data_IF_333527120289
#
_entry.id   IF_333527120289
#
_cell.length_a   1.000
_cell.length_b   1.000
_cell.length_c   1.000
_cell.angle_alpha   90.00
_cell.angle_beta   90.00
_cell.angle_gamma   90.00
#
_symmetry.space_group_name_H-M   'P 1'
#
loop_
_entity.id
_entity.type
_entity.pdbx_description
1 polymer ?
#
# COMPACT_ATOMS: atom_id res chain seq x y z
N UNK A 1 21.31 -26.68 22.21
CA UNK A 1 19.90 -26.35 22.71
C UNK A 1 18.96 -25.43 21.66
N UNK A 2 18.57 -25.96 20.38
CA UNK A 2 17.42 -24.71 19.97
C UNK A 2 16.71 -24.36 20.74
N UNK A 3 16.32 -22.79 20.98
CA UNK A 3 15.17 -22.32 21.36
C UNK A 3 14.01 -22.95 21.31
N UNK A 4 13.10 -22.69 21.93
CA UNK A 4 11.60 -23.26 21.62
C UNK A 4 11.19 -22.39 20.95
N UNK A 5 10.80 -22.64 19.02
CA UNK A 5 10.47 -22.34 18.28
C UNK A 5 8.94 -21.32 18.32
N UNK A 6 9.04 -20.30 18.90
CA UNK A 6 7.64 -19.48 18.70
C UNK A 6 6.97 -19.77 17.24
N UNK A 7 5.42 -19.67 17.42
CA UNK A 7 4.65 -19.64 16.72
C UNK A 7 4.23 -18.43 16.30
N UNK A 8 4.12 -17.69 15.16
CA UNK A 8 3.40 -16.03 14.76
C UNK A 8 1.94 -16.48 15.88
N UNK A 9 1.37 -17.44 16.14
CA UNK A 9 -0.03 -17.53 17.12
C UNK A 9 0.71 -17.31 18.74
N UNK A 10 1.32 -17.42 18.56
CA UNK A 10 2.04 -16.93 20.59
C UNK A 10 2.02 -15.32 20.15
N UNK A 11 2.23 -14.62 19.33
CA UNK A 11 1.86 -13.42 19.60
C UNK A 11 0.27 -12.66 20.04
N UNK A 12 -0.20 -13.50 19.87
CA UNK A 12 -1.47 -13.30 19.91
C UNK A 12 -2.14 -13.24 21.34
N UNK A 13 -1.15 -13.67 21.85
CA UNK A 13 -1.09 -13.86 23.77
C UNK A 13 -1.02 -12.78 23.80
N UNK A 14 -1.72 -11.49 24.91
CA UNK A 14 -1.33 -10.43 25.54
C UNK A 14 -0.22 -10.85 26.61
N UNK A 15 0.13 -11.57 27.16
CA UNK A 15 1.29 -11.71 28.42
C UNK A 15 2.62 -12.30 27.29
N UNK A 16 2.88 -12.77 26.16
CA UNK A 16 3.75 -13.27 25.57
C UNK A 16 5.11 -12.08 25.54
N UNK A 17 6.33 -12.66 26.14
CA UNK A 17 7.42 -11.77 26.47
C UNK A 17 7.32 -11.39 25.15
N UNK A 18 7.83 -12.55 23.97
CA UNK A 18 7.98 -12.35 22.79
C UNK A 18 7.12 -10.95 21.98
N UNK A 19 6.03 -11.54 22.07
CA UNK A 19 4.57 -10.06 21.80
C UNK A 19 5.77 -8.57 22.30
N UNK A 20 5.70 -8.80 23.38
CA UNK A 20 6.31 -7.48 23.90
C UNK A 20 7.26 -6.90 23.52
N UNK A 21 8.16 -7.90 23.14
CA UNK A 21 9.43 -6.94 22.69
C UNK A 21 9.24 -6.73 21.29
N UNK A 22 8.47 -7.43 20.53
CA UNK A 22 8.05 -7.36 19.12
C UNK A 22 7.39 -5.92 19.12
N UNK A 23 6.48 -5.50 19.77
CA UNK A 23 5.48 -4.21 19.66
C UNK A 23 6.49 -3.29 19.96
N UNK A 24 7.87 -3.32 21.16
CA UNK A 24 8.48 -2.39 21.38
C UNK A 24 9.17 -2.27 20.21
N UNK A 25 9.99 -3.34 19.50
CA UNK A 25 10.67 -3.25 18.41
C UNK A 25 10.24 -1.96 16.92
N UNK A 26 9.09 -2.78 17.03
CA UNK A 26 7.43 -1.71 15.90
C UNK A 26 7.58 -0.87 16.34
N UNK A 27 7.33 -0.10 17.39
CA UNK A 27 6.51 1.18 17.87
C UNK A 27 8.36 2.18 18.15
N UNK A 28 8.79 1.72 18.47
CA UNK A 28 10.52 2.06 18.10
C UNK A 28 10.60 2.90 16.74
N UNK A 29 10.88 1.77 15.64
CA UNK A 29 11.10 1.64 14.63
C UNK A 29 10.28 2.85 13.89
N UNK A 30 8.89 2.75 14.18
CA UNK A 30 7.66 3.67 13.34
C UNK A 30 8.44 5.23 14.11
N UNK A 31 8.61 5.01 15.03
CA UNK A 31 8.87 6.51 15.52
C UNK A 31 10.30 7.11 15.20
N UNK A 32 11.06 6.10 15.24
CA UNK A 32 13.00 6.58 15.13
C UNK A 32 13.73 6.48 14.02
N UNK A 33 13.20 5.35 13.36
CA UNK A 33 13.83 4.97 12.02
C UNK A 33 13.55 5.46 10.53
N UNK A 34 14.20 6.74 10.43
CA UNK A 34 14.49 7.36 9.36
C UNK A 34 15.51 7.14 8.49
N UNK A 35 16.89 6.52 8.78
CA UNK A 35 17.87 6.27 8.04
C UNK A 35 17.95 4.45 7.63
N UNK A 36 18.72 4.38 6.68
CA UNK A 36 19.20 3.16 5.94
C UNK A 36 19.92 2.62 7.74
N UNK A 37 20.76 3.01 8.01
CA UNK A 37 21.50 2.08 9.21
C UNK A 37 20.43 1.34 10.06
N UNK A 38 19.20 2.64 10.93
CA UNK A 38 18.36 2.54 11.48
C UNK A 38 17.30 1.02 11.22
N UNK A 39 17.00 1.34 9.62
CA UNK A 39 16.24 0.23 9.37
C UNK A 39 16.90 -1.24 8.80
N UNK A 40 18.24 -1.45 9.02
CA UNK A 40 18.66 -2.53 9.09
C UNK A 40 19.00 -2.79 9.96
N UNK A 41 19.63 -2.21 10.83
CA UNK A 41 19.31 -2.90 12.70
C UNK A 41 18.10 -3.39 13.06
N UNK A 42 16.63 -2.48 12.36
CA UNK A 42 15.71 -3.27 12.98
C UNK A 42 15.38 -4.64 12.57
N UNK A 43 15.42 -4.47 11.04
CA UNK A 43 15.44 -5.95 10.70
C UNK A 43 16.21 -6.97 11.25
N UNK A 44 17.85 -6.57 11.32
CA UNK A 44 18.45 -7.57 11.95
C UNK A 44 17.71 -8.00 13.51
N UNK A 45 17.36 -7.05 14.27
CA UNK A 45 16.47 -7.53 15.69
C UNK A 45 15.09 -8.33 15.33
N UNK A 46 14.68 -7.74 14.62
CA UNK A 46 14.01 -8.70 14.46
C UNK A 46 13.66 -10.30 13.73
N UNK A 47 14.83 -9.91 13.30
CA UNK A 47 15.32 -11.67 12.42
C UNK A 47 15.90 -12.05 13.74
N UNK A 48 16.72 -12.12 14.79
CA UNK A 48 17.34 -12.43 16.09
C UNK A 48 15.85 -12.87 16.77
N UNK A 49 14.67 -12.57 16.49
CA UNK A 49 13.83 -12.86 17.43
C UNK A 49 12.99 -14.25 16.46
N UNK A 50 13.32 -13.79 15.81
CA UNK A 50 12.60 -15.33 14.66
C UNK A 50 13.78 -16.18 14.28
N UNK A 51 15.03 -16.60 15.18
CA UNK A 51 15.84 -17.48 14.80
C UNK A 51 16.70 -17.32 13.28
N UNK A 52 16.57 -16.21 12.97
CA UNK A 52 17.29 -15.68 11.73
C UNK A 52 16.11 -16.41 10.75
N UNK A 53 15.32 -16.94 10.36
CA UNK A 53 14.07 -17.33 9.58
C UNK A 53 13.35 -15.81 9.12
N UNK A 54 13.44 -16.09 7.57
CA UNK A 54 12.55 -14.67 7.06
C UNK A 54 11.47 -15.17 6.63
N UNK A 55 11.20 -16.30 6.74
CA UNK A 55 9.61 -16.46 6.89
C UNK A 55 9.06 -16.28 7.67
N UNK A 56 9.62 -17.21 8.97
CA UNK A 56 9.03 -16.62 10.67
C UNK A 56 8.93 -14.87 10.52
N UNK A 57 9.91 -14.47 10.04
CA UNK A 57 9.64 -12.68 9.94
C UNK A 57 8.29 -12.20 9.07
N UNK A 58 8.19 -12.92 7.76
CA UNK A 58 7.18 -12.78 6.85
C UNK A 58 5.95 -12.88 7.65
N UNK A 59 5.61 -13.92 8.98
CA UNK A 59 4.30 -14.60 9.07
C UNK A 59 3.90 -13.57 10.25
N UNK A 60 5.15 -13.50 11.11
CA UNK A 60 5.05 -11.92 12.07
C UNK A 60 4.63 -10.88 11.66
N UNK A 61 5.24 -10.24 10.68
CA UNK A 61 4.62 -9.18 10.22
C UNK A 61 3.33 -9.02 9.75
N UNK A 62 2.77 -10.26 9.58
CA UNK A 62 1.64 -10.12 8.71
C UNK A 62 0.40 -10.87 9.64
N UNK A 63 0.35 -10.90 10.94
CA UNK A 63 -0.08 -11.87 12.22
C UNK A 63 -1.04 -10.44 12.53
N UNK A 64 -2.27 -10.38 13.19
CA UNK A 64 -2.94 -9.44 13.14
C UNK A 64 -3.07 -9.78 14.94
N UNK A 65 -1.87 -9.28 15.88
CA UNK A 65 -1.50 -9.41 16.99
C UNK A 65 -0.99 -7.32 17.70
N UNK A 66 -1.35 -6.48 16.95
CA UNK A 66 -1.36 -5.38 17.50
C UNK A 66 -2.42 -4.80 17.07
N UNK A 67 -3.62 -4.70 18.04
CA UNK A 67 -5.37 -3.77 17.60
C UNK A 67 -5.38 -4.59 16.60
N UNK A 68 -5.83 -5.80 16.47
CA UNK A 68 -6.08 -7.00 15.17
C UNK A 68 -5.63 -5.82 13.75
N UNK A 69 -4.67 -5.23 13.98
CA UNK A 69 -3.73 -5.05 12.73
C UNK A 69 -2.40 -6.05 12.42
N UNK A 70 -2.28 -6.25 11.24
CA UNK A 70 -0.44 -6.52 11.10
C UNK A 70 -0.02 -5.55 11.53
N UNK A 71 1.45 -5.65 11.77
CA UNK A 71 2.68 -4.75 12.69
C UNK A 71 3.24 -3.83 10.91
N UNK A 72 2.74 -4.39 9.71
CA UNK A 72 3.44 -3.30 8.85
C UNK A 72 1.79 -2.62 8.17
N UNK A 73 0.93 -2.65 9.29
CA UNK A 73 -0.25 -1.53 8.63
C UNK A 73 0.10 -0.31 9.87
N UNK A 74 1.00 -0.61 10.65
CA UNK A 74 1.11 1.07 11.48
C UNK A 74 2.27 0.90 11.34
N UNK A 75 3.33 0.64 10.90
CA UNK A 75 4.62 1.13 10.14
C UNK A 75 3.98 1.92 9.15
N UNK A 76 3.15 1.68 8.20
CA UNK A 76 2.63 2.38 7.47
C UNK A 76 1.92 3.28 7.84
N UNK A 77 1.14 3.39 8.73
CA UNK A 77 1.07 4.89 9.10
C UNK A 77 1.08 5.72 10.39
N UNK A 78 2.29 5.30 10.24
CA UNK A 78 3.54 6.44 11.12
C UNK A 78 4.46 6.67 10.33
N UNK A 79 4.57 6.02 9.19
CA UNK A 79 5.90 6.78 8.11
C UNK A 79 5.82 8.01 7.30
N UNK A 80 4.49 8.45 8.12
CA UNK A 80 4.22 10.12 7.35
C UNK A 80 5.34 11.03 7.48
N UNK A 81 5.72 10.92 9.46
CA UNK A 81 6.94 12.05 9.99
C UNK A 81 8.35 11.49 9.55
N UNK A 82 8.42 10.53 8.89
CA UNK A 82 10.08 10.02 8.23
C UNK A 82 9.64 10.37 6.57
N UNK A 83 9.21 10.70 6.13
CA UNK A 83 9.68 11.14 4.42
C UNK A 83 10.13 12.93 4.62
N UNK A 84 11.39 12.72 4.67
CA UNK A 84 11.96 14.35 4.18
C UNK A 84 11.75 14.84 2.98
N UNK A 85 11.14 14.27 1.94
CA UNK A 85 10.74 14.37 0.07
C UNK A 85 9.80 13.38 0.26
N UNK A 86 8.84 13.65 -0.65
CA UNK A 86 7.51 13.23 -0.99
C UNK A 86 7.94 12.30 -2.15
N UNK A 87 9.34 11.92 -2.82
CA UNK A 87 9.76 10.82 -4.12
C UNK A 87 10.28 9.74 -3.58
N UNK A 88 10.51 9.41 -1.84
CA UNK A 88 11.45 8.49 -2.23
C UNK A 88 10.80 7.51 -0.79
N UNK A 89 10.77 6.40 -1.15
CA UNK A 89 10.16 5.02 -0.13
C UNK A 89 10.80 5.19 0.82
N UNK A 90 10.40 5.41 2.22
CA UNK A 90 10.85 5.58 3.77
C UNK A 90 12.29 4.26 3.80
N UNK A 91 13.64 4.20 3.99
CA UNK A 91 14.35 3.07 3.78
C UNK A 91 13.58 1.93 4.80
N UNK A 92 12.83 1.92 6.05
CA UNK A 92 12.66 0.88 6.42
C UNK A 92 11.38 0.31 5.75
N UNK A 93 10.66 1.00 5.35
CA UNK A 93 9.44 0.56 4.31
C UNK A 93 9.98 -0.59 3.06
N UNK A 94 11.26 0.02 2.47
CA UNK A 94 11.99 -0.61 1.61
C UNK A 94 12.67 -2.23 2.45
N UNK A 95 13.08 -1.97 3.29
CA UNK A 95 13.68 -2.77 4.05
C UNK A 95 12.75 -4.05 4.27
N UNK A 96 11.52 -3.38 4.78
CA UNK A 96 10.78 -4.63 4.98
C UNK A 96 9.96 -5.15 3.72
N UNK A 97 9.63 -4.50 2.86
CA UNK A 97 9.21 -5.13 1.60
C UNK A 97 10.71 -5.93 0.62
N UNK A 98 11.69 -5.85 1.06
CA UNK A 98 12.85 -6.31 0.64
C UNK A 98 12.82 -7.62 1.16
N UNK A 99 12.85 -7.99 2.70
CA UNK A 99 12.76 -8.87 3.33
C UNK A 99 11.28 -10.00 3.71
N UNK A 100 10.43 -9.68 3.30
CA UNK A 100 8.70 -9.85 3.41
C UNK A 100 8.47 -10.68 2.64
N UNK A 101 7.96 -11.90 2.34
CA UNK A 101 7.03 -12.13 1.51
C UNK A 101 5.71 -11.84 1.76
N UNK A 102 4.86 -10.99 0.84
CA UNK A 102 3.46 -10.56 1.47
C UNK A 102 2.40 -11.30 0.67
N UNK A 103 1.41 -11.66 1.93
CA UNK A 103 0.16 -12.64 1.36
C UNK A 103 -0.67 -10.97 0.45
N UNK A 104 -1.89 -11.62 -0.37
CA UNK A 104 -2.99 -10.79 -0.78
C UNK A 104 -3.36 -9.64 0.50
N UNK A 105 -3.84 -10.34 1.76
CA UNK A 105 -4.45 -10.00 3.06
C UNK A 105 -3.61 -8.97 3.25
N UNK A 106 -2.40 -9.18 3.31
CA UNK A 106 -1.59 -8.49 3.38
C UNK A 106 -1.66 -6.53 3.05
N UNK A 107 -1.51 -6.88 1.82
CA UNK A 107 -1.41 -6.33 0.63
C UNK A 107 -2.49 -4.84 0.88
N UNK A 108 -4.07 -6.13 1.32
CA UNK A 108 -4.72 -4.85 1.70
C UNK A 108 -4.58 -4.08 2.71
N UNK A 109 -4.28 -4.79 3.54
CA UNK A 109 -3.88 -3.56 5.14
C UNK A 109 -3.19 -2.55 4.41
N UNK A 110 -1.87 -3.10 3.44
CA UNK A 110 -1.21 -1.57 3.62
C UNK A 110 -1.77 -1.19 2.59
N UNK A 111 -2.52 -1.07 1.70
CA UNK A 111 -3.42 -0.40 0.70
C UNK A 111 -4.51 0.44 1.60
N UNK A 112 -5.17 -0.10 3.04
CA UNK A 112 -6.03 0.20 3.66
C UNK A 112 -4.71 1.37 4.19
N UNK A 113 -3.80 1.15 4.88
CA UNK A 113 -2.85 2.15 5.67
C UNK A 113 -2.74 3.70 5.15
N UNK A 114 -2.04 3.25 3.60
CA UNK A 114 -2.30 4.13 2.96
C UNK A 114 -3.28 5.06 2.53
N UNK A 115 -4.56 4.13 2.35
CA UNK A 115 -5.52 5.16 2.76
C UNK A 115 -6.03 6.14 3.53
N UNK A 116 -5.95 5.60 4.81
CA UNK A 116 -6.27 6.24 6.19
C UNK A 116 -5.39 7.42 6.51
N UNK A 117 -4.14 7.59 5.97
CA UNK A 117 -3.14 8.85 5.82
C UNK A 117 -3.27 9.47 5.00
N UNK A 118 -3.68 9.29 3.73
CA UNK A 118 -3.35 9.80 2.10
C UNK A 118 -2.23 9.74 1.60
N UNK A 119 -1.42 8.81 1.66
CA UNK A 119 -0.16 8.46 1.28
C UNK A 119 -0.26 7.60 -0.15
N UNK A 120 -1.00 8.94 -1.06
CA UNK A 120 -0.95 8.44 -2.66
C UNK A 120 0.08 8.04 -3.01
N UNK A 121 1.01 8.55 -2.86
CA UNK A 121 2.51 8.04 -3.23
C UNK A 121 3.27 7.10 -2.75
N UNK A 122 3.02 6.65 -1.81
CA UNK A 122 3.16 5.44 -0.99
C UNK A 122 2.20 4.09 -1.24
N UNK A 123 1.04 4.33 -1.76
CA UNK A 123 0.67 3.63 -2.28
C UNK A 123 0.60 3.12 -4.17
N UNK A 124 0.84 4.51 -4.79
CA UNK A 124 1.20 3.74 -5.60
C UNK A 124 3.08 3.10 -5.99
N UNK A 125 3.90 3.56 -4.85
CA UNK A 125 5.18 2.79 -4.97
C UNK A 125 5.05 1.20 -4.84
N UNK A 126 4.03 1.31 -3.64
CA UNK A 126 4.00 -0.42 -3.52
C UNK A 126 3.34 -1.00 -4.30
N UNK A 127 2.55 -0.46 -5.24
CA UNK A 127 1.69 -1.33 -6.03
C UNK A 127 2.53 -1.23 -7.39
N UNK A 128 3.48 -0.36 -7.80
CA UNK A 128 4.68 -0.75 -8.74
C UNK A 128 5.73 -1.76 -8.53
N UNK A 129 5.97 -1.64 -7.03
CA UNK A 129 7.23 -2.73 -6.48
C UNK A 129 6.37 -4.32 -6.72
N UNK A 130 4.70 -4.16 -5.73
CA UNK A 130 4.18 -6.05 -5.53
C UNK A 130 3.21 -6.27 -5.91
N UNK A 131 2.34 -4.58 -6.48
CA UNK A 131 1.15 -5.70 -7.03
C UNK A 131 1.57 -5.55 -8.89
N UNK A 132 2.73 -5.14 -9.47
CA UNK A 132 2.78 -4.95 -10.44
C UNK A 132 1.92 -4.41 -11.58
N UNK A 133 0.99 -3.26 -10.98
CA UNK A 133 0.35 -2.89 -11.71
C UNK A 133 1.22 -1.49 -12.32
N UNK A 134 2.18 -1.41 -12.87
CA UNK A 134 3.04 -1.05 -13.18
C UNK A 134 2.29 0.86 -13.76
N UNK A 135 1.35 0.39 -14.31
CA UNK A 135 0.71 1.30 -15.70
C UNK A 135 0.05 2.60 -14.58
N UNK A 136 -1.09 2.28 -13.81
CA UNK A 136 -1.85 3.67 -13.53
C UNK A 136 -0.83 4.65 -12.71
N UNK A 137 -0.57 6.21 -13.61
CA UNK A 137 -0.02 6.80 -13.08
C UNK A 137 -1.31 8.15 -12.58
N UNK A 138 -1.16 8.31 -10.99
CA UNK A 138 -2.14 8.96 -10.49
C UNK A 138 -1.50 10.50 -9.80
N UNK A 139 -2.53 11.05 -10.40
CA UNK A 139 -1.75 12.77 -9.78
C UNK A 139 -2.70 13.36 -9.23
N UNK A 140 -2.90 14.05 -7.99
CA UNK A 140 -3.57 14.63 -7.21
C UNK A 140 -3.34 16.14 -6.84
N UNK A 141 -3.88 16.71 -6.92
CA UNK A 141 -3.91 18.59 -6.29
C UNK A 141 -5.16 18.76 -6.43
N UNK A 142 -5.21 19.89 -5.05
CA UNK A 142 -6.14 20.56 -4.68
C UNK A 142 -6.51 21.87 -5.98
N UNK A 143 -7.55 21.94 -6.60
CA UNK A 143 -7.49 23.23 -6.96
C UNK A 143 -9.14 23.83 -6.55
N UNK A 144 -8.58 25.13 -5.48
CA UNK A 144 -8.96 25.31 -4.87
C UNK A 144 -9.99 24.87 -4.08
N UNK A 145 -11.41 25.04 -3.87
CA UNK A 145 -12.26 24.11 -2.95
C UNK A 145 -12.67 22.43 -3.56
N UNK A 146 -11.82 22.63 -4.86
CA UNK A 146 -12.23 21.12 -5.66
C UNK A 146 -10.80 20.11 -5.72
N UNK A 147 -10.68 18.98 -5.61
CA UNK A 147 -10.19 18.09 -5.57
C UNK A 147 -9.94 17.59 -6.80
N UNK A 148 -8.96 17.68 -7.66
CA UNK A 148 -8.70 17.01 -9.07
C UNK A 148 -7.55 15.84 -9.00
N UNK A 149 -8.08 14.67 -9.60
CA UNK A 149 -7.65 13.41 -9.91
C UNK A 149 -7.31 13.42 -11.22
N UNK A 150 -5.74 13.30 -11.99
CA UNK A 150 -5.43 12.70 -12.79
C UNK A 150 -5.17 11.86 -13.07
N UNK A 151 -5.63 10.75 -14.18
CA UNK A 151 -4.67 9.46 -13.86
C UNK A 151 -4.48 8.72 -15.70
N UNK A 152 -3.06 8.08 -15.71
CA UNK A 152 -2.87 7.76 -16.82
C UNK A 152 -2.19 6.63 -16.73
N UNK A 153 -2.92 5.86 -18.04
CA UNK A 153 -2.61 4.68 -18.27
C UNK A 153 -2.21 4.26 -19.65
N UNK A 154 -0.54 3.97 -19.44
CA UNK A 154 -0.10 3.82 -20.74
C UNK A 154 -0.11 2.81 -21.87
N UNK A 155 -0.17 2.64 -22.78
CA UNK A 155 -0.51 1.98 -23.57
C UNK A 155 -1.85 1.57 -23.54
N UNK A 156 -3.18 2.24 -22.83
CA UNK A 156 -4.55 1.79 -22.73
C UNK A 156 -4.73 1.25 -23.90
N UNK A 157 -4.88 1.62 -24.96
CA UNK A 157 -5.40 0.50 -26.49
C UNK A 157 -5.05 -0.37 -26.68
N UNK A 158 -3.32 -0.46 -27.14
CA UNK A 158 -2.83 -2.09 -27.19
C UNK A 158 -3.56 -2.94 -25.81
N UNK A 159 -2.90 -2.57 -24.54
CA UNK A 159 -3.93 -3.11 -23.78
C UNK A 159 -5.61 -3.51 -23.29
N UNK A 160 -6.43 -2.56 -24.05
CA UNK A 160 -7.87 -2.49 -24.09
C UNK A 160 -8.13 -3.71 -25.50
N UNK A 161 -7.14 -3.97 -26.50
CA UNK A 161 -7.03 -4.89 -27.46
C UNK A 161 -6.70 -6.24 -27.30
N UNK A 162 -5.86 -6.13 -26.27
CA UNK A 162 -5.39 -7.29 -25.86
C UNK A 162 -6.09 -8.12 -24.58
N UNK A 163 -6.77 -7.26 -23.75
CA UNK A 163 -7.12 -8.04 -21.95
C UNK A 163 -8.35 -7.77 -22.27
N UNK A 164 -9.56 -6.85 -23.30
CA UNK A 164 -10.60 -6.47 -23.56
C UNK A 164 -11.26 -5.64 -22.01
N UNK A 165 -10.30 -5.72 -21.15
CA UNK A 165 -10.76 -5.38 -19.45
C UNK A 165 -9.00 -4.77 -19.10
N UNK A 166 -9.63 -3.31 -18.96
CA UNK A 166 -8.42 -2.85 -17.87
C UNK A 166 -8.93 -2.29 -16.32
N UNK A 167 -8.03 -2.54 -15.64
CA UNK A 167 -8.47 -1.99 -14.10
C UNK A 167 -7.27 -0.84 -14.08
N UNK A 168 -7.93 0.17 -13.83
CA UNK A 168 -6.73 1.28 -12.83
C UNK A 168 -7.12 1.58 -11.81
N UNK A 169 -6.57 1.41 -10.78
CA UNK A 169 -6.91 1.43 -9.25
C UNK A 169 -6.12 2.87 -8.80
N UNK A 170 -6.47 3.95 -8.19
CA UNK A 170 -6.63 4.73 -7.89
C UNK A 170 -6.46 5.18 -6.37
N UNK A 171 -5.69 6.44 -5.53
CA UNK A 171 -5.88 6.58 -4.22
C UNK A 171 -7.13 8.33 -4.79
N UNK A 172 -7.95 8.12 -4.25
CA UNK A 172 -8.46 9.96 -3.97
C UNK A 172 -9.02 10.11 -2.96
N UNK A 173 -9.20 11.35 -1.98
CA UNK A 173 -9.85 11.41 -0.84
C UNK A 173 -10.13 10.90 0.18
N UNK A 174 -8.99 10.11 0.57
CA UNK A 174 -9.09 8.72 1.83
C UNK A 174 -9.86 7.29 1.12
N UNK A 175 -9.87 7.04 0.28
CA UNK A 175 -10.74 6.21 -0.74
C UNK A 175 -10.08 5.90 -1.66
N UNK A 176 -9.81 4.33 -1.69
CA UNK A 176 -9.16 4.08 -3.37
C UNK A 176 -10.41 3.40 -4.16
N UNK A 177 -9.94 3.70 -5.87
CA UNK A 177 -11.04 3.25 -6.31
C UNK A 177 -10.53 2.29 -7.69
N UNK A 178 -11.27 1.78 -8.24
CA UNK A 178 -10.73 0.84 -9.54
C UNK A 178 -11.62 1.11 -10.13
N UNK A 179 -10.79 2.27 -11.49
CA UNK A 179 -11.77 2.55 -12.50
C UNK A 179 -11.68 1.20 -13.91
N UNK A 180 -12.81 0.84 -13.88
CA UNK A 180 -12.53 -0.25 -15.05
C UNK A 180 -13.33 0.17 -16.23
N UNK A 181 -12.14 -0.34 -17.41
CA UNK A 181 -12.55 -0.05 -18.49
C UNK A 181 -12.97 -1.65 -19.06
N UNK A 182 -14.02 -1.74 -19.44
CA UNK A 182 -14.52 -3.37 -20.77
C UNK A 182 -14.96 -3.09 -21.64
N UNK A 183 -14.28 -3.72 -23.11
CA UNK A 183 -15.16 -3.85 -24.01
C UNK A 183 -16.80 -4.56 -24.10
N UNK A 184 -17.33 -4.53 -24.80
CA UNK A 184 -18.57 -5.07 -24.97
C UNK A 184 -18.76 -5.65 -26.43
N UNK A 185 -19.46 -7.07 -25.97
CA UNK A 185 -20.03 -7.50 -27.48
C UNK A 185 -20.83 -6.16 -28.24
N UNK A 186 -19.94 -6.02 -29.44
CA UNK A 186 -20.83 -4.89 -30.00
C UNK A 186 -19.92 -3.75 -30.46
N UNK A 187 -18.62 -3.18 -29.72
CA UNK A 187 -17.55 -2.22 -30.16
C UNK A 187 -17.74 -1.18 -29.53
N UNK A 188 -18.44 -1.27 -28.41
CA UNK A 188 -19.17 0.04 -27.13
C UNK A 188 -17.95 -0.27 -26.04
N UNK A 189 -17.30 0.17 -24.92
CA UNK A 189 -16.68 0.62 -24.00
C UNK A 189 -17.37 1.18 -22.79
N UNK A 190 -17.46 0.27 -21.78
CA UNK A 190 -17.80 0.58 -20.84
C UNK A 190 -17.04 1.14 -19.45
N UNK A 191 -16.98 2.13 -18.90
CA UNK A 191 -16.45 2.61 -18.24
C UNK A 191 -17.10 2.43 -16.85
N UNK A 192 -16.45 1.86 -15.35
CA UNK A 192 -17.21 2.07 -14.23
C UNK A 192 -15.84 2.82 -12.97
N UNK A 193 -16.38 3.28 -12.09
CA UNK A 193 -15.42 3.80 -11.10
C UNK A 193 -16.31 2.48 -9.65
N UNK A 194 -15.30 1.48 -9.10
CA UNK A 194 -15.84 0.78 -8.00
C UNK A 194 -14.94 1.56 -6.92
N UNK A 195 -15.70 1.42 -5.31
CA UNK A 195 -14.78 1.53 -4.26
C UNK A 195 -14.25 0.42 -4.00
N UNK A 196 -13.05 0.55 -3.95
CA UNK A 196 -11.97 -1.04 -3.21
C UNK A 196 -11.86 -0.74 -2.14
N UNK A 197 -12.02 0.34 -1.21
CA UNK A 197 -11.50 0.62 0.19
C UNK A 197 -11.59 1.99 0.56
N UNK A 198 -12.01 2.37 1.57
CA UNK A 198 -12.25 3.93 2.34
C UNK A 198 -11.91 3.88 3.13
N UNK A 199 -11.66 5.13 4.23
CA UNK A 199 -11.09 5.08 4.95
C UNK A 199 -12.26 5.35 6.25
N UNK A 200 -12.50 4.44 6.81
CA UNK A 200 -13.66 4.20 8.12
C UNK A 200 -14.58 5.41 8.52
N UNK A 201 -13.50 6.75 8.86
CA UNK A 201 -14.62 7.59 8.88
C UNK A 201 -14.82 8.93 8.52
N UNK A 202 -13.85 9.10 7.16
CA UNK A 202 -13.70 10.09 5.92
C UNK A 202 -14.27 9.82 4.74
N UNK A 203 -15.06 9.05 4.73
CA UNK A 203 -15.60 8.67 3.44
C UNK A 203 -16.58 9.84 2.63
N UNK A 204 -16.36 9.80 1.32
CA UNK A 204 -17.00 11.25 0.39
C UNK A 204 -18.64 11.09 1.17
N UNK A 205 -18.31 12.35 2.18
CA UNK A 205 -19.83 12.75 2.55
C UNK A 205 -20.96 13.26 1.59
N UNK A 206 -20.31 13.21 0.07
CA UNK A 206 -21.51 13.08 -0.84
C UNK A 206 -21.17 11.86 -2.21
N UNK A 207 -21.59 11.04 -2.65
CA UNK A 207 -21.02 10.18 -3.41
C UNK A 207 -21.24 10.95 -5.12
N UNK A 208 -21.85 11.74 -4.87
CA UNK A 208 -22.66 12.83 -6.59
C UNK A 208 -21.00 13.88 -6.81
N UNK A 209 -20.50 13.80 -6.11
CA UNK A 209 -19.46 15.15 -6.13
C UNK A 209 -18.32 15.16 -6.86
N UNK A 210 -18.28 13.17 -7.80
CA UNK A 210 -17.17 13.00 -8.45
C UNK A 210 -17.32 13.31 -9.67
N UNK A 211 -16.56 14.09 -10.33
CA UNK A 211 -16.97 13.94 -11.62
C UNK A 211 -15.77 13.23 -12.69
N UNK A 212 -16.19 12.47 -13.41
CA UNK A 212 -15.13 11.35 -14.10
C UNK A 212 -14.84 12.12 -15.53
N UNK A 213 -13.98 13.09 -15.75
CA UNK A 213 -13.88 13.80 -17.06
C UNK A 213 -12.78 12.55 -17.99
N UNK A 214 -13.14 11.71 -18.77
CA UNK A 214 -12.00 11.08 -19.40
C UNK A 214 -11.70 12.15 -20.95
N UNK A 215 -10.61 12.44 -20.95
CA UNK A 215 -9.58 12.84 -21.79
C UNK A 215 -9.16 11.89 -22.39
N UNK A 216 -9.55 11.85 -23.72
CA UNK A 216 -7.95 10.87 -24.32
C UNK A 216 -7.06 11.78 -24.68
N UNK A 217 -6.20 11.66 -24.38
CA UNK A 217 -4.75 12.44 -24.82
C UNK A 217 -3.96 11.24 -25.86
N UNK A 218 -4.16 11.44 -27.11
CA UNK A 218 -3.30 10.85 -27.98
C UNK A 218 -1.92 11.95 -27.98
N UNK A 219 -0.83 10.78 -27.10
CA UNK A 219 0.46 11.13 -27.19
C UNK A 219 1.15 10.71 -28.54
N UNK A 220 0.44 11.33 -29.78
CA UNK A 220 1.72 11.67 -30.96
C UNK A 220 2.53 12.58 -30.91
N UNK A 221 3.51 11.97 -30.78
CA UNK A 221 4.67 13.16 -30.71
C UNK A 221 5.96 12.07 -30.65
N UNK A 222 6.68 12.36 -31.89
CA UNK A 222 7.75 11.93 -32.53
C UNK A 222 8.84 11.71 -31.62
N UNK A 223 9.56 11.23 -31.65
CA UNK A 223 11.17 11.15 -31.94
C UNK A 223 12.02 9.51 -32.94
#
# INVERSE_FOLDING_TARGET
>A
MQAPAFTPQDLTVLDNPIRAKFVSLICNAAYSASDEDGASTFIEKCLELCGGSKELLSQVFQTRFMEKRIPLFLVLCHTRRLAGSETTIPPLITHLLHHLELSGSALDDMELACCVHEHIRLYQLIRRGYLQCSDTITFGSWQGDRYECSIKIPEFIDKMVISQKIRAPFMARWTIFDLIFSATPGDKWVVRLEIKAAHPWKQLERPGALELNIHKVRLYGKS
#
